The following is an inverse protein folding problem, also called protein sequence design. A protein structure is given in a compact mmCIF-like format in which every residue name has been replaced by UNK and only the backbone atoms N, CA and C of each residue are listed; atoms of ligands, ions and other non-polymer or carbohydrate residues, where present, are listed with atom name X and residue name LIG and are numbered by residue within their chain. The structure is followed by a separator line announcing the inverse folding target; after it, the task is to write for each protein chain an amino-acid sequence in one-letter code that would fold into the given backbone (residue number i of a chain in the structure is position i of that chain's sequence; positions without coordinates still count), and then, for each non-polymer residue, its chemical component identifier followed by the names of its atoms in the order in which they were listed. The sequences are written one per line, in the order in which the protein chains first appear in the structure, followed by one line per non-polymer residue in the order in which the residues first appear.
data_IF_293623118408
#
_entry.id   IF_293623118408
#
_cell.length_a   1.000
_cell.length_b   1.000
_cell.length_c   1.000
_cell.angle_alpha   90.00
_cell.angle_beta   90.00
_cell.angle_gamma   90.00
#
_symmetry.space_group_name_H-M   'P 1'
#
loop_
_entity.id
_entity.type
_entity.pdbx_description
1 polymer ?
#
# COMPACT_ATOMS: atom_id res chain seq x y z
N UNK A 1 -88.60 43.11 10.70
CA UNK A 1 -88.41 41.66 10.83
C UNK A 1 -87.36 40.93 10.28
N UNK A 2 -85.87 40.75 11.07
CA UNK A 2 -85.04 39.99 10.58
C UNK A 2 -84.66 38.49 11.04
N UNK A 3 -84.30 37.80 10.53
CA UNK A 3 -83.58 36.32 10.94
C UNK A 3 -82.03 36.49 10.55
N UNK A 4 -81.30 35.93 11.62
CA UNK A 4 -79.48 35.57 11.87
C UNK A 4 -79.81 34.49 10.82
N UNK A 5 -78.63 34.22 10.18
CA UNK A 5 -78.16 33.38 9.58
C UNK A 5 -76.84 33.02 10.71
N UNK A 6 -76.83 31.41 11.30
CA UNK A 6 -75.65 31.26 11.87
C UNK A 6 -74.42 30.60 10.85
N UNK A 7 -73.43 31.07 11.19
CA UNK A 7 -71.81 30.45 10.48
C UNK A 7 -71.26 29.43 11.07
N UNK A 8 -71.50 28.04 10.65
CA UNK A 8 -70.56 26.97 11.58
C UNK A 8 -68.95 26.90 10.67
N UNK A 9 -68.31 27.32 11.69
CA UNK A 9 -66.43 27.49 11.55
C UNK A 9 -66.15 25.43 11.37
N UNK A 10 -65.88 24.76 10.88
CA UNK A 10 -65.10 23.95 10.25
C UNK A 10 -63.62 24.00 10.87
N UNK A 11 -63.33 23.35 11.87
CA UNK A 11 -61.98 23.62 12.52
C UNK A 11 -61.48 22.22 12.12
N UNK A 12 -60.39 22.24 10.66
CA UNK A 12 -59.85 21.10 10.40
C UNK A 12 -58.12 20.94 11.12
N UNK A 13 -57.53 19.68 11.11
CA UNK A 13 -56.59 19.54 12.14
C UNK A 13 -55.18 20.05 10.96
N UNK A 14 -54.44 21.04 11.13
CA UNK A 14 -53.26 21.01 10.54
C UNK A 14 -52.15 19.92 11.13
N UNK A 15 -51.84 19.21 10.82
CA UNK A 15 -50.63 18.26 10.32
C UNK A 15 -49.16 18.85 10.07
N UNK A 16 -48.66 19.12 11.66
CA UNK A 16 -47.43 19.33 11.54
C UNK A 16 -46.66 18.39 10.78
N UNK A 17 -45.98 18.77 9.93
CA UNK A 17 -44.96 17.51 9.35
C UNK A 17 -43.48 18.29 10.13
N UNK A 18 -43.15 17.46 11.08
CA UNK A 18 -41.57 17.99 11.43
C UNK A 18 -40.63 17.44 10.65
N UNK A 19 -40.43 17.78 9.98
CA UNK A 19 -38.36 17.88 9.11
C UNK A 19 -37.90 17.85 10.19
N UNK A 20 -37.18 16.53 10.28
CA UNK A 20 -36.16 15.98 11.15
C UNK A 20 -34.97 16.49 10.14
N UNK A 21 -34.30 17.35 10.32
CA UNK A 21 -33.30 18.09 9.57
C UNK A 21 -32.25 17.30 10.30
N UNK A 22 -31.59 16.44 10.24
CA UNK A 22 -30.55 15.19 10.51
C UNK A 22 -29.35 16.03 10.16
N UNK A 23 -29.05 16.60 11.36
CA UNK A 23 -28.01 17.60 11.80
C UNK A 23 -26.31 16.82 10.82
N UNK A 24 -25.87 17.44 9.86
CA UNK A 24 -24.77 17.07 9.09
C UNK A 24 -23.72 16.85 10.07
N UNK A 25 -22.96 15.74 10.05
CA UNK A 25 -22.36 15.27 10.67
C UNK A 25 -20.98 15.91 10.64
N UNK A 26 -20.45 15.91 12.24
CA UNK A 26 -19.09 17.12 12.05
C UNK A 26 -18.28 16.46 11.06
N UNK A 27 -17.86 17.89 9.38
CA UNK A 27 -16.87 17.42 9.00
C UNK A 27 -15.35 17.51 9.37
N UNK A 28 -14.79 16.29 9.46
CA UNK A 28 -13.15 16.02 10.39
C UNK A 28 -12.50 17.38 9.82
N UNK A 29 -11.84 18.02 10.43
CA UNK A 29 -11.12 19.50 10.34
C UNK A 29 -9.97 18.47 9.67
N UNK A 30 -9.41 19.12 8.47
CA UNK A 30 -8.36 19.10 7.88
C UNK A 30 -7.55 19.05 8.82
N UNK A 31 -6.13 17.80 9.03
CA UNK A 31 -5.56 17.41 9.98
C UNK A 31 -4.56 18.61 10.11
N UNK A 32 -4.26 19.16 11.12
CA UNK A 32 -3.68 20.51 11.10
C UNK A 32 -1.93 20.75 11.28
N UNK A 33 -1.32 18.67 11.32
CA UNK A 33 -0.41 18.37 11.05
C UNK A 33 -0.10 17.90 9.87
N UNK A 34 1.38 18.38 9.56
CA UNK A 34 1.70 17.38 8.28
C UNK A 34 1.73 15.82 7.92
N UNK A 35 1.23 15.56 7.16
CA UNK A 35 0.61 14.19 6.89
C UNK A 35 2.37 13.52 7.06
N UNK A 36 2.15 11.97 7.48
CA UNK A 36 3.36 11.36 7.41
C UNK A 36 3.40 10.60 6.67
N UNK A 37 4.95 10.77 6.05
CA UNK A 37 5.25 10.13 4.77
C UNK A 37 5.86 8.91 4.97
N UNK A 38 5.70 7.72 4.90
CA UNK A 38 6.69 6.36 4.81
C UNK A 38 7.16 6.05 3.25
N UNK A 39 8.44 5.21 3.55
CA UNK A 39 8.39 4.35 2.08
C UNK A 39 7.96 2.88 2.10
N UNK A 40 7.92 2.24 1.40
CA UNK A 40 7.90 0.51 1.25
C UNK A 40 9.29 0.20 1.09
N UNK A 41 9.81 -0.36 2.42
CA UNK A 41 11.13 -0.76 2.32
C UNK A 41 11.27 -2.73 2.87
N UNK A 42 12.04 -2.76 1.88
CA UNK A 42 12.32 -4.52 1.34
C UNK A 42 13.45 -4.53 1.99
N UNK A 43 13.35 -5.96 2.66
CA UNK A 43 14.62 -6.10 3.78
C UNK A 43 15.02 -8.26 2.82
N UNK A 44 14.78 -8.50 2.16
CA UNK A 44 14.86 -9.56 1.72
C UNK A 44 16.30 -9.68 0.22
N UNK A 45 16.92 -8.65 -0.03
CA UNK A 45 18.16 -8.65 -0.58
C UNK A 45 19.28 -9.11 -0.15
N UNK A 46 19.65 -10.31 -0.95
CA UNK A 46 21.18 -11.10 -0.58
C UNK A 46 21.92 -10.64 -1.93
N UNK A 47 23.44 -11.71 -1.91
CA UNK A 47 23.97 -11.35 -3.00
C UNK A 47 23.47 -11.87 -4.02
N UNK A 48 22.61 -13.39 -4.28
CA UNK A 48 21.84 -13.69 -5.06
C UNK A 48 20.60 -12.28 -6.29
N UNK A 49 20.26 -11.63 -5.17
CA UNK A 49 19.37 -11.24 -5.54
C UNK A 49 19.85 -10.17 -6.65
N UNK A 50 21.23 -9.79 -6.69
CA UNK A 50 21.73 -8.85 -7.38
C UNK A 50 21.90 -9.86 -9.16
N UNK A 51 22.45 -10.83 -9.18
CA UNK A 51 22.62 -11.42 -10.30
C UNK A 51 21.73 -11.98 -10.64
N UNK A 52 20.23 -11.65 -10.66
CA UNK A 52 19.23 -11.27 -11.60
C UNK A 52 19.66 -9.79 -12.58
N UNK A 53 18.27 -10.35 -13.90
CA UNK A 53 18.37 -8.74 -14.46
C UNK A 53 18.10 -7.97 -14.19
N UNK A 54 18.65 -6.73 -13.97
CA UNK A 54 18.66 -5.28 -13.23
C UNK A 54 18.35 -4.07 -14.16
N UNK A 55 17.83 -3.15 -14.26
CA UNK A 55 17.67 -1.34 -15.07
C UNK A 55 18.89 -0.44 -14.36
N UNK A 56 18.80 -0.81 -13.16
CA UNK A 56 19.56 0.12 -12.16
C UNK A 56 20.14 -0.67 -10.71
N UNK A 57 20.94 -0.38 -10.24
CA UNK A 57 21.71 -0.75 -9.01
C UNK A 57 21.62 0.56 -7.62
N UNK A 58 21.82 0.07 -6.74
CA UNK A 58 21.93 1.08 -5.68
C UNK A 58 23.50 1.61 -5.89
N UNK A 59 23.54 2.83 -5.56
CA UNK A 59 25.18 4.02 -4.69
C UNK A 59 25.40 3.00 -3.90
N UNK A 60 25.07 2.40 -2.93
CA UNK A 60 25.46 1.34 -2.14
C UNK A 60 26.30 0.19 -2.70
N UNK A 61 26.40 -0.31 -3.25
CA UNK A 61 27.05 -1.53 -4.43
C UNK A 61 25.37 -2.57 -4.10
N UNK A 62 26.28 -3.44 -4.57
CA UNK A 62 24.89 -5.22 -4.22
C UNK A 62 25.12 -5.64 -2.74
N UNK A 63 24.46 -5.11 -2.33
CA UNK A 63 24.67 -5.05 -0.54
C UNK A 63 23.38 -5.93 -0.37
N UNK A 64 23.85 -7.17 0.95
CA UNK A 64 22.69 -7.67 1.56
C UNK A 64 21.90 -6.98 2.44
N UNK A 65 20.82 -6.83 2.99
CA UNK A 65 19.70 -6.59 3.82
C UNK A 65 20.48 -7.42 5.26
N UNK A 66 21.28 -7.88 5.42
CA UNK A 66 22.09 -8.02 6.94
C UNK A 66 23.01 -7.19 6.81
N UNK A 67 23.38 -6.28 6.52
CA UNK A 67 24.66 -5.45 5.99
C UNK A 67 23.59 -4.39 6.85
N UNK A 68 24.59 -3.98 8.59
CA UNK A 68 23.96 -2.98 9.42
C UNK A 68 24.16 -1.70 8.88
N UNK A 69 25.47 -1.77 7.90
CA UNK A 69 25.70 -0.35 7.63
C UNK A 69 25.32 0.37 6.64
N UNK A 70 24.43 -0.75 5.31
CA UNK A 70 23.46 -0.36 4.52
C UNK A 70 21.72 0.15 5.34
N UNK A 71 21.53 -0.62 6.09
CA UNK A 71 20.10 0.02 6.66
C UNK A 71 20.80 0.89 7.84
N UNK A 72 21.74 1.66 8.32
CA UNK A 72 22.18 2.69 8.58
C UNK A 72 22.19 3.74 7.81
N UNK A 73 22.46 3.87 6.79
CA UNK A 73 22.40 4.19 5.95
C UNK A 73 21.34 4.98 4.90
N UNK A 74 20.68 3.45 4.93
CA UNK A 74 19.06 4.31 4.44
C UNK A 74 18.36 5.18 5.35
N UNK A 75 18.17 4.69 6.90
CA UNK A 75 17.54 5.40 7.61
C UNK A 75 17.87 6.92 7.59
N UNK A 76 18.85 7.07 7.27
CA UNK A 76 19.88 8.09 7.80
C UNK A 76 19.52 9.08 6.07
N UNK A 77 19.33 8.59 5.28
CA UNK A 77 18.82 9.49 4.06
C UNK A 77 17.77 9.55 4.18
N UNK A 78 16.77 8.07 4.56
CA UNK A 78 14.96 8.66 4.72
C UNK A 78 15.08 9.31 5.85
N UNK A 79 15.58 9.71 6.26
CA UNK A 79 15.18 10.86 7.66
C UNK A 79 15.50 12.06 7.46
N UNK A 80 16.74 12.26 6.62
CA UNK A 80 17.49 14.08 5.71
C UNK A 80 16.23 14.48 4.60
N UNK A 81 15.45 12.93 4.54
CA UNK A 81 14.78 13.37 3.06
C UNK A 81 13.27 13.78 3.94
N UNK A 82 12.99 13.74 4.96
CA UNK A 82 11.59 13.91 5.37
C UNK A 82 10.87 13.16 5.65
N UNK A 83 11.06 11.70 5.44
CA UNK A 83 10.49 10.53 5.83
C UNK A 83 10.43 10.39 7.55
N UNK A 84 8.89 10.05 7.35
CA UNK A 84 8.58 9.60 8.58
C UNK A 84 9.08 8.36 9.12
N UNK A 85 9.36 7.39 8.45
CA UNK A 85 9.70 6.13 8.59
C UNK A 85 9.61 5.31 7.14
N UNK A 86 9.95 3.81 7.55
CA UNK A 86 9.83 2.97 6.50
C UNK A 86 8.39 1.98 6.89
N UNK A 87 7.46 1.53 5.50
CA UNK A 87 6.69 -0.06 6.10
C UNK A 87 7.45 -0.96 5.41
N UNK A 88 8.04 -1.92 6.15
CA UNK A 88 8.61 -2.88 5.96
C UNK A 88 7.94 -4.08 5.37
N UNK A 89 8.26 -4.77 4.24
CA UNK A 89 7.71 -5.70 3.69
C UNK A 89 8.11 -7.07 4.72
N UNK A 90 7.62 -8.01 5.29
CA UNK A 90 7.91 -9.09 6.07
C UNK A 90 6.70 -10.17 6.28
N UNK A 91 7.02 -11.18 6.66
CA UNK A 91 6.75 -12.15 7.07
C UNK A 91 7.54 -13.27 7.85
N UNK A 92 7.40 -13.95 8.58
CA UNK A 92 7.72 -14.30 10.00
C UNK A 92 8.63 -15.97 9.23
N UNK A 93 9.53 -15.50 8.79
CA UNK A 93 10.74 -16.46 8.27
C UNK A 93 12.02 -15.94 9.01
N UNK A 94 12.88 -16.99 9.26
CA UNK A 94 14.05 -16.74 10.33
C UNK A 94 14.87 -15.70 9.85
N UNK A 95 15.12 -15.41 8.65
CA UNK A 95 16.05 -14.46 7.64
C UNK A 95 15.09 -13.02 7.85
N UNK A 96 14.28 -13.36 7.98
CA UNK A 96 13.56 -11.42 7.77
C UNK A 96 12.83 -11.41 8.54
N UNK A 97 12.78 -12.30 10.16
CA UNK A 97 12.35 -12.07 11.34
C UNK A 97 14.03 -11.17 12.01
N UNK A 98 15.45 -11.64 11.41
CA UNK A 98 16.18 -11.48 11.81
C UNK A 98 16.90 -10.00 11.14
N UNK A 99 16.42 -9.62 10.34
CA UNK A 99 16.98 -8.53 9.39
C UNK A 99 15.68 -7.81 10.05
N UNK A 100 14.61 -7.72 10.43
CA UNK A 100 13.60 -6.98 11.10
C UNK A 100 14.28 -6.52 12.50
N UNK A 101 14.80 -7.26 13.09
CA UNK A 101 15.27 -7.44 14.51
C UNK A 101 16.43 -6.31 14.62
N UNK A 102 17.07 -6.40 12.98
CA UNK A 102 18.40 -5.43 13.15
C UNK A 102 18.08 -3.92 12.84
N UNK A 103 17.10 -3.61 12.11
CA UNK A 103 16.46 -2.54 11.67
C UNK A 103 15.75 -1.91 12.56
N UNK A 104 14.84 -2.84 13.00
CA UNK A 104 14.32 -2.36 14.79
C UNK A 104 15.30 -1.28 15.81
N UNK A 105 16.00 -2.32 15.86
CA UNK A 105 17.79 -1.61 16.90
C UNK A 105 18.19 -0.29 16.36
N UNK A 106 18.68 -0.15 15.05
CA UNK A 106 18.97 0.84 13.95
C UNK A 106 18.16 2.16 14.24
N UNK A 107 16.63 1.70 14.25
CA UNK A 107 15.46 2.82 13.85
C UNK A 107 15.30 3.46 15.37
N UNK A 108 15.27 2.77 16.23
CA UNK A 108 15.03 2.59 17.74
C UNK A 108 16.29 4.53 18.02
N UNK A 109 17.51 3.82 17.64
CA UNK A 109 18.60 4.82 17.80
C UNK A 109 18.40 6.39 17.39
N UNK A 110 17.68 6.28 16.10
CA UNK A 110 17.35 7.09 15.35
C UNK A 110 16.26 8.06 14.94
N UNK A 111 15.27 7.68 16.46
CA UNK A 111 14.27 8.25 16.52
C UNK A 111 13.52 7.81 15.37
N UNK A 112 13.45 6.79 14.23
CA UNK A 112 12.58 6.81 13.29
C UNK A 112 11.56 5.58 12.92
N UNK A 113 10.49 5.74 12.70
CA UNK A 113 9.43 4.83 12.93
C UNK A 113 9.48 3.94 12.17
N UNK A 114 8.73 2.87 12.41
CA UNK A 114 8.81 1.77 11.38
C UNK A 114 6.99 1.08 11.51
N UNK A 115 6.71 0.63 10.07
CA UNK A 115 5.22 0.16 10.31
C UNK A 115 5.97 -1.51 9.61
N UNK A 116 4.61 -2.68 9.22
CA UNK A 116 5.17 -3.50 8.40
C UNK A 116 3.64 -4.23 7.19
N UNK A 117 4.49 -4.06 6.66
CA UNK A 117 3.44 -4.88 5.85
C UNK A 117 3.49 -6.08 5.87
N UNK A 118 2.61 -7.41 5.70
CA UNK A 118 2.92 -8.40 5.86
C UNK A 118 2.05 -8.90 4.52
N UNK A 119 3.30 -9.85 3.95
CA UNK A 119 2.82 -10.33 2.95
C UNK A 119 1.83 -11.81 3.06
N UNK A 120 0.59 -11.56 2.31
CA UNK A 120 -0.24 -12.85 3.08
C UNK A 120 -0.16 -13.88 1.70
N UNK A 121 0.22 -13.93 0.60
CA UNK A 121 0.55 -14.53 -0.33
C UNK A 121 1.73 -15.14 -0.44
N UNK A 122 1.70 -16.67 -1.22
CA UNK A 122 2.73 -17.20 -1.45
C UNK A 122 3.32 -16.46 -2.68
N UNK A 123 4.60 -17.43 -3.19
CA UNK A 123 5.47 -16.76 -4.09
C UNK A 123 4.61 -17.38 -6.05
N UNK A 124 3.15 -17.95 -5.79
CA UNK A 124 2.64 -18.36 -7.14
C UNK A 124 1.07 -17.20 -6.56
N UNK A 125 1.35 -16.28 -5.37
CA UNK A 125 0.44 -15.13 -5.70
C UNK A 125 -0.66 -15.94 -4.89
N UNK A 126 -0.95 -17.71 -3.78
CA UNK A 126 -1.99 -18.07 -3.81
C UNK A 126 -2.38 -17.28 -1.72
N UNK A 127 -3.61 -16.85 -1.50
CA UNK A 127 -3.63 -16.80 -0.14
C UNK A 127 -2.97 -17.67 0.78
N UNK A 128 -1.78 -17.39 1.42
CA UNK A 128 -1.41 -18.03 2.96
C UNK A 128 -2.41 -18.82 3.82
N UNK A 129 -2.69 -19.97 4.19
CA UNK A 129 -3.36 -20.29 5.24
C UNK A 129 -3.45 -19.19 6.72
N UNK A 130 -5.07 -18.92 6.61
CA UNK A 130 -5.01 -18.08 7.66
C UNK A 130 -4.84 -18.47 9.50
N UNK A 131 -4.44 -19.67 9.62
CA UNK A 131 -3.65 -20.10 10.68
C UNK A 131 -2.46 -19.21 10.21
N UNK A 132 -1.44 -20.05 9.37
CA UNK A 132 -0.50 -19.02 8.99
C UNK A 132 -0.83 -17.68 9.39
N UNK A 133 -1.27 -16.76 8.56
CA UNK A 133 -1.10 -15.32 9.37
C UNK A 133 -1.47 -14.83 10.67
N UNK A 134 -2.04 -15.85 11.39
CA UNK A 134 -2.88 -15.77 12.44
C UNK A 134 -1.20 -15.83 13.46
N UNK A 135 -0.54 -16.65 13.38
CA UNK A 135 0.21 -17.16 14.25
C UNK A 135 1.61 -16.50 14.00
N UNK A 136 2.14 -15.98 12.33
CA UNK A 136 3.15 -14.71 12.38
C UNK A 136 2.90 -13.34 13.13
N UNK A 137 1.25 -12.79 12.65
CA UNK A 137 1.22 -11.70 13.43
C UNK A 137 0.91 -11.59 14.75
N UNK A 138 1.02 -12.89 15.30
CA UNK A 138 0.80 -13.17 17.16
C UNK A 138 2.55 -12.81 17.49
N UNK A 139 3.54 -13.73 16.24
CA UNK A 139 4.97 -13.84 17.01
C UNK A 139 5.37 -12.29 16.87
N UNK A 140 4.43 -11.72 15.71
CA UNK A 140 5.03 -9.87 15.71
C UNK A 140 4.49 -9.06 16.79
N UNK A 141 3.32 -9.48 17.16
CA UNK A 141 2.59 -8.79 18.73
C UNK A 141 3.14 -9.13 20.13
N UNK A 142 3.41 -10.47 20.20
CA UNK A 142 4.36 -10.69 21.32
C UNK A 142 5.43 -9.86 21.13
N UNK A 143 7.07 -9.79 20.29
CA UNK A 143 7.61 -9.39 20.05
C UNK A 143 7.72 -7.77 20.30
N UNK A 144 6.55 -7.24 18.90
CA UNK A 144 7.04 -5.73 19.43
C UNK A 144 5.66 -5.00 19.49
N UNK A 145 5.06 -5.64 20.23
CA UNK A 145 3.71 -4.68 20.93
C UNK A 145 4.01 -3.32 21.43
N UNK A 146 4.93 -3.16 22.31
CA UNK A 146 5.70 -2.12 23.51
C UNK A 146 6.37 -1.65 22.56
N UNK A 147 6.72 -2.09 20.90
CA UNK A 147 8.19 -1.56 21.10
C UNK A 147 7.93 0.05 20.80
N UNK A 148 8.63 0.94 20.72
CA UNK A 148 8.17 2.50 20.58
C UNK A 148 9.02 2.82 19.35
N UNK A 149 9.45 2.15 18.69
CA UNK A 149 10.12 2.19 16.95
C UNK A 149 8.60 2.36 16.13
N UNK A 150 7.63 0.94 16.35
CA UNK A 150 6.71 0.70 15.61
C UNK A 150 5.77 2.22 15.16
N UNK A 151 5.27 2.41 14.51
CA UNK A 151 3.93 3.61 14.58
C UNK A 151 3.20 2.92 14.94
N UNK A 152 2.46 3.89 15.72
CA UNK A 152 1.17 3.33 16.66
C UNK A 152 -0.31 4.53 15.99
N UNK A 153 -0.86 3.90 15.99
CA UNK A 153 -2.65 3.90 16.45
C UNK A 153 -3.42 3.85 17.21
N UNK A 154 -3.67 4.57 18.71
CA UNK A 154 -4.70 4.33 19.33
C UNK A 154 -3.82 3.34 20.15
N UNK A 155 -2.45 3.34 20.42
CA UNK A 155 -1.80 2.86 20.98
C UNK A 155 -1.10 1.40 20.59
N UNK A 156 -1.59 1.32 19.71
CA UNK A 156 -1.23 -0.41 18.40
C UNK A 156 -0.18 -0.33 17.42
N UNK A 157 0.66 -0.83 16.73
CA UNK A 157 1.47 -1.05 16.27
C UNK A 157 0.62 -1.19 14.77
N UNK A 158 0.96 -0.33 13.88
CA UNK A 158 0.44 -0.54 12.51
C UNK A 158 1.11 -1.66 11.92
N UNK A 159 0.07 -1.91 10.99
CA UNK A 159 0.48 -3.44 10.02
C UNK A 159 -0.54 -3.59 9.18
N UNK A 160 -0.24 -3.15 7.56
CA UNK A 160 -0.92 -3.60 6.50
C UNK A 160 -0.84 -5.10 6.22
N UNK A 161 -1.64 -5.63 6.07
CA UNK A 161 -2.13 -7.41 5.34
C UNK A 161 -1.95 -6.71 3.59
N UNK A 162 -0.83 -7.24 2.98
CA UNK A 162 -0.52 -6.84 1.54
C UNK A 162 -1.32 -8.59 1.07
N UNK A 163 -2.49 -8.14 -0.48
CA UNK A 163 -2.77 -9.15 -0.59
C UNK A 163 -4.53 -9.44 -0.19
N UNK A 164 -5.07 -9.05 0.92
CA UNK A 164 -5.87 -9.19 1.41
C UNK A 164 -7.30 -9.40 0.59
N UNK A 165 -7.31 -8.62 -0.14
CA UNK A 165 -8.66 -8.54 -1.23
C UNK A 165 -8.77 -10.25 -2.04
N UNK A 166 -7.50 -10.74 -2.30
CA UNK A 166 -7.68 -12.50 -2.37
C UNK A 166 -8.39 -13.24 -1.15
N UNK A 167 -8.72 -13.05 0.30
CA UNK A 167 -9.00 -13.77 1.02
C UNK A 167 -10.69 -13.50 1.16
N UNK A 168 -11.31 -14.71 1.21
CA UNK A 168 -12.73 -14.76 1.83
C UNK A 168 -13.11 -13.42 3.15
N UNK A 169 -14.25 -12.99 3.69
CA UNK A 169 -14.79 -12.42 5.14
C UNK A 169 -14.38 -13.41 6.03
N UNK A 170 -14.60 -14.81 6.12
CA UNK A 170 -14.01 -16.10 6.57
C UNK A 170 -13.07 -16.24 7.29
N UNK A 171 -11.95 -15.75 6.03
CA UNK A 171 -10.85 -16.14 6.19
C UNK A 171 -10.21 -14.79 6.98
N UNK A 172 -10.63 -13.81 6.73
CA UNK A 172 -10.02 -12.29 7.51
C UNK A 172 -10.35 -12.44 8.90
N UNK A 173 -11.71 -12.77 9.00
CA UNK A 173 -12.34 -12.91 10.53
C UNK A 173 -11.32 -13.81 11.48
N UNK A 174 -11.11 -15.16 10.72
CA UNK A 174 -10.56 -16.15 11.66
C UNK A 174 -9.37 -15.22 11.97
N UNK A 175 -8.03 -14.66 11.16
CA UNK A 175 -7.16 -13.93 11.58
C UNK A 175 -7.48 -12.73 12.80
N UNK A 176 -8.19 -11.75 12.17
CA UNK A 176 -8.68 -10.92 13.30
C UNK A 176 -9.23 -11.23 14.61
N UNK A 177 -9.94 -12.80 14.77
CA UNK A 177 -10.25 -12.94 16.37
C UNK A 177 -9.11 -13.99 16.97
N UNK A 178 -8.10 -14.18 16.11
CA UNK A 178 -6.84 -14.86 17.00
C UNK A 178 -5.77 -13.77 17.17
N UNK A 179 -6.01 -12.64 16.85
CA UNK A 179 -5.03 -11.25 16.99
C UNK A 179 -5.63 -10.65 18.13
N UNK A 180 -6.94 -10.79 17.98
CA UNK A 180 -7.68 -9.52 18.49
C UNK A 180 -7.32 -8.37 18.12
N UNK A 181 -7.26 -7.09 19.22
CA UNK A 181 -7.29 -5.89 19.31
C UNK A 181 -5.61 -5.66 19.50
N UNK A 182 -4.53 -6.34 18.85
CA UNK A 182 -3.41 -5.85 19.58
C UNK A 182 -2.42 -5.06 18.51
N UNK A 183 -3.17 -5.03 17.10
CA UNK A 183 -2.40 -4.71 16.20
C UNK A 183 -3.64 -3.68 15.58
N UNK A 184 -3.00 -2.83 15.00
CA UNK A 184 -3.62 -1.62 13.89
C UNK A 184 -3.65 -1.76 12.58
N UNK A 185 -5.00 -2.80 11.89
CA UNK A 185 -4.75 -3.75 10.66
C UNK A 185 -5.50 -3.28 9.72
N UNK A 186 -4.54 -2.74 8.93
CA UNK A 186 -5.36 -2.15 7.16
C UNK A 186 -4.93 -3.33 6.44
N UNK A 187 -6.34 -3.31 5.54
CA UNK A 187 -6.67 -3.77 4.53
C UNK A 187 -5.35 -3.50 3.36
N UNK A 188 -5.56 -4.09 2.07
CA UNK A 188 -5.01 -3.46 0.70
C UNK A 188 -5.87 -4.10 -0.22
N UNK A 189 -6.94 -3.01 -0.50
CA UNK A 189 -7.48 -3.62 -1.32
C UNK A 189 -7.55 -2.65 -2.67
N UNK A 190 -8.38 -3.22 -3.52
CA UNK A 190 -7.67 -2.69 -4.91
C UNK A 190 -9.08 -1.04 -5.04
N UNK A 191 -10.13 -0.91 -4.55
CA UNK A 191 -11.18 -0.14 -4.51
C UNK A 191 -11.61 0.28 -3.78
N UNK A 192 -12.61 1.55 -3.48
CA UNK A 192 -13.81 1.23 -2.12
C UNK A 192 -14.57 0.50 -2.44
N UNK A 193 -15.00 -0.38 -3.50
CA UNK A 193 -16.41 -1.33 -3.20
C UNK A 193 -15.82 -2.87 -2.17
N UNK A 194 -14.51 -2.82 -3.11
CA UNK A 194 -13.59 -4.10 -2.49
C UNK A 194 -13.14 -3.99 -0.89
N UNK A 195 -13.35 -2.58 -0.46
CA UNK A 195 -12.87 -2.26 0.72
C UNK A 195 -14.14 -2.33 1.44
N UNK A 196 -15.25 -1.69 1.00
CA UNK A 196 -16.52 -2.09 1.67
C UNK A 196 -16.94 -3.52 2.52
N UNK A 197 -16.71 -4.13 1.65
CA UNK A 197 -17.16 -5.81 1.65
C UNK A 197 -16.20 -6.11 2.98
N UNK A 198 -15.47 -5.56 3.23
CA UNK A 198 -14.27 -6.07 4.66
C UNK A 198 -14.31 -4.99 5.34
N UNK A 199 -14.89 -3.58 5.59
CA UNK A 199 -14.24 -2.27 5.99
C UNK A 199 -14.64 -2.35 7.41
N UNK A 200 -15.69 -3.97 8.24
CA UNK A 200 -16.04 -4.14 9.66
C UNK A 200 -14.94 -4.72 10.20
N UNK A 201 -13.66 -5.35 9.17
CA UNK A 201 -13.10 -6.53 9.65
C UNK A 201 -11.96 -5.92 10.06
N UNK A 202 -11.02 -4.54 9.05
CA UNK A 202 -9.99 -3.65 9.25
C UNK A 202 -9.95 -2.08 10.10
N UNK A 203 -8.93 -1.75 10.27
CA UNK A 203 -9.13 -0.74 10.97
C UNK A 203 -8.37 0.58 9.85
N UNK A 204 -9.10 0.32 8.45
CA UNK A 204 -8.40 1.12 7.61
C UNK A 204 -8.12 0.32 6.33
N UNK A 205 -7.37 1.10 5.45
CA UNK A 205 -6.87 0.64 3.97
C UNK A 205 -5.34 1.25 3.55
N UNK A 206 -4.52 0.33 3.20
CA UNK A 206 -3.55 0.99 2.74
C UNK A 206 -3.20 0.40 0.94
N UNK A 207 -3.70 1.64 -0.16
CA UNK A 207 -3.34 1.17 -1.48
C UNK A 207 -1.99 0.89 -1.92
N UNK A 208 -2.40 -0.50 -2.12
CA UNK A 208 -0.27 -0.75 -2.35
C UNK A 208 -0.57 -1.16 -4.00
N UNK A 209 -0.40 -0.24 -4.72
CA UNK A 209 -0.42 -0.26 -5.75
C UNK A 209 0.74 0.91 -6.65
N UNK A 210 1.95 0.47 -7.38
CA UNK A 210 2.72 1.27 -8.46
C UNK A 210 2.56 1.40 -9.99
N UNK A 211 1.89 0.42 -10.26
CA UNK A 211 2.07 0.28 -11.84
C UNK A 211 0.80 1.14 -12.21
N UNK A 212 0.03 1.57 -12.06
CA UNK A 212 -1.26 2.74 -12.47
C UNK A 212 -0.55 3.80 -12.86
N UNK A 213 -0.64 4.14 -14.52
CA UNK A 213 0.18 5.20 -14.84
C UNK A 213 -0.90 6.44 -14.56
N UNK A 214 -0.64 7.52 -14.37
CA UNK A 214 -1.61 8.60 -14.38
C UNK A 214 -1.85 9.48 -15.61
N UNK A 215 -0.74 9.30 -16.59
CA UNK A 215 -1.41 9.84 -18.09
C UNK A 215 -2.15 8.77 -18.99
N UNK A 216 -2.06 7.82 -18.37
CA UNK A 216 -3.24 7.04 -19.62
C UNK A 216 -4.31 6.26 -18.89
N UNK A 217 -4.57 6.54 -17.51
CA UNK A 217 -5.61 6.72 -16.83
C UNK A 217 -5.97 7.64 -15.64
N UNK A 218 -6.24 9.01 -16.63
CA UNK A 218 -6.59 10.20 -15.78
C UNK A 218 -7.83 9.97 -14.47
N UNK A 219 -7.97 9.31 -14.68
CA UNK A 219 -9.38 9.21 -13.31
C UNK A 219 -8.60 8.69 -12.03
N UNK A 220 -7.20 8.54 -12.34
CA UNK A 220 -6.34 7.74 -10.77
C UNK A 220 -6.67 8.31 -9.13
N UNK A 221 -6.59 9.73 -9.81
CA UNK A 221 -7.09 10.59 -8.25
C UNK A 221 -8.14 10.44 -8.10
N UNK A 222 -9.10 10.11 -8.90
CA UNK A 222 -10.95 10.25 -8.40
C UNK A 222 -11.09 8.98 -7.81
N UNK A 223 -10.24 7.76 -8.42
CA UNK A 223 -10.21 6.44 -7.59
C UNK A 223 -9.50 6.10 -5.96
N UNK A 224 -8.60 7.27 -5.63
CA UNK A 224 -7.79 7.46 -4.75
C UNK A 224 -8.65 8.24 -3.42
N UNK A 225 -9.72 9.16 -4.33
CA UNK A 225 -10.35 9.80 -3.44
C UNK A 225 -11.30 9.51 -2.91
N UNK A 226 -12.11 8.35 -4.07
CA UNK A 226 -13.42 7.56 -3.55
C UNK A 226 -12.82 6.29 -2.58
N UNK A 227 -11.48 6.02 -2.44
CA UNK A 227 -11.28 4.95 -1.34
C UNK A 227 -11.00 5.84 -0.36
N UNK A 228 -10.45 6.69 -0.23
CA UNK A 228 -10.14 7.29 1.11
C UNK A 228 -11.57 7.80 2.00
N UNK A 229 -12.57 8.43 1.04
CA UNK A 229 -13.87 8.70 1.53
C UNK A 229 -14.31 7.50 2.35
N UNK A 230 -14.17 6.22 1.31
CA UNK A 230 -14.81 4.89 2.18
C UNK A 230 -14.49 4.15 3.33
N UNK A 231 -12.81 4.48 2.84
CA UNK A 231 -12.13 4.38 4.62
C UNK A 231 -12.65 5.38 5.76
N UNK A 232 -12.36 6.79 5.56
CA UNK A 232 -13.06 7.28 6.38
C UNK A 232 -14.50 7.34 7.02
N UNK A 233 -15.04 7.45 5.91
CA UNK A 233 -17.05 6.78 6.31
C UNK A 233 -16.51 5.91 7.03
N UNK A 234 -16.20 4.74 7.43
CA UNK A 234 -15.80 3.74 8.64
C UNK A 234 -15.36 4.14 9.60
N UNK A 235 -14.57 5.21 9.63
CA UNK A 235 -13.67 6.01 11.11
C UNK A 235 -12.37 5.09 10.43
N UNK A 236 -11.86 4.61 9.67
CA UNK A 236 -11.01 3.86 9.44
C UNK A 236 -9.65 4.71 9.30
N UNK A 237 -8.41 4.56 8.95
CA UNK A 237 -7.09 4.93 8.60
C UNK A 237 -6.93 5.19 7.48
N UNK A 238 -6.57 5.77 6.46
CA UNK A 238 -6.16 5.97 4.73
C UNK A 238 -4.52 6.59 4.84
N UNK A 239 -3.75 5.31 4.01
CA UNK A 239 -2.60 5.20 3.36
C UNK A 239 -2.56 5.27 1.78
N UNK A 240 -2.48 6.53 1.45
CA UNK A 240 -2.51 6.55 -0.17
C UNK A 240 -0.97 6.78 -0.78
N UNK A 241 -0.60 5.61 -1.68
CA UNK A 241 0.25 5.58 -2.66
C UNK A 241 0.43 6.55 -3.56
N UNK A 242 1.93 6.80 -3.34
CA UNK A 242 2.74 7.48 -4.31
C UNK A 242 4.26 6.85 -4.59
N UNK A 243 4.04 6.56 -6.35
CA UNK A 243 5.37 5.79 -7.01
C UNK A 243 6.29 6.90 -7.63
N UNK A 244 7.36 6.52 -8.06
CA UNK A 244 7.91 7.07 -9.03
C UNK A 244 7.82 6.80 -10.88
N UNK A 245 7.63 5.93 -10.34
CA UNK A 245 7.24 4.80 -11.76
C UNK A 245 7.53 3.36 -11.44
N UNK A 246 7.36 2.25 -12.49
CA UNK A 246 7.29 1.29 -12.11
C UNK A 246 7.60 0.09 -13.86
N UNK A 247 8.40 -1.11 -13.42
CA UNK A 247 8.69 -1.86 -14.66
C UNK A 247 8.60 -3.40 -14.46
N UNK A 248 8.00 -3.46 -15.06
CA UNK A 248 7.34 -5.21 -14.55
C UNK A 248 7.83 -6.07 -15.78
N UNK A 249 8.36 -5.21 -16.62
CA UNK A 249 9.51 -6.51 -17.43
C UNK A 249 10.34 -7.65 -16.99
N UNK A 250 11.12 -7.19 -16.14
CA UNK A 250 12.33 -8.51 -15.66
C UNK A 250 11.79 -9.29 -14.55
N UNK A 251 10.26 -8.87 -14.36
CA UNK A 251 9.62 -10.10 -13.56
C UNK A 251 8.35 -10.67 -13.84
N UNK A 252 8.48 -10.40 -15.66
CA UNK A 252 7.32 -11.38 -16.25
C UNK A 252 6.21 -10.51 -16.63
N UNK A 253 6.37 -9.33 -16.30
CA UNK A 253 4.76 -8.39 -16.50
C UNK A 253 5.03 -7.52 -17.74
N UNK A 254 3.99 -7.20 -18.12
CA UNK A 254 3.92 -6.26 -19.72
C UNK A 254 4.00 -4.45 -19.07
N UNK A 255 3.91 -4.40 -17.64
CA UNK A 255 3.47 -2.95 -17.62
C UNK A 255 4.76 -2.45 -17.73
N UNK A 256 4.53 -1.12 -17.91
CA UNK A 256 5.62 -0.02 -17.84
C UNK A 256 5.23 1.34 -17.33
N UNK A 257 5.36 1.96 -16.23
CA UNK A 257 5.03 3.44 -15.80
C UNK A 257 6.32 4.14 -16.29
N UNK A 258 6.78 4.71 -17.08
CA UNK A 258 8.06 5.67 -17.44
C UNK A 258 7.81 7.45 -16.00
N UNK A 259 9.06 7.36 -15.51
CA UNK A 259 9.48 8.27 -14.49
C UNK A 259 9.22 9.38 -14.90
N UNK A 260 9.19 9.90 -16.15
CA UNK A 260 9.04 11.15 -16.65
C UNK A 260 9.49 12.31 -16.26
N UNK A 261 11.11 11.86 -16.00
CA UNK A 261 12.28 12.93 -15.16
C UNK A 261 11.89 13.38 -13.79
N UNK A 262 10.68 12.65 -13.19
CA UNK A 262 10.02 12.64 -12.02
C UNK A 262 8.70 13.23 -11.95
N UNK A 263 8.15 13.39 -13.01
CA UNK A 263 6.70 14.18 -13.03
C UNK A 263 5.52 13.01 -12.88
N UNK A 264 5.69 11.65 -12.95
CA UNK A 264 5.09 10.97 -12.40
C UNK A 264 5.19 10.35 -11.28
N UNK A 265 6.33 10.70 -10.11
CA UNK A 265 6.38 10.94 -8.89
C UNK A 265 5.29 12.20 -8.59
N UNK A 266 5.61 13.32 -8.97
CA UNK A 266 4.90 14.48 -8.52
C UNK A 266 3.50 13.99 -8.83
N UNK A 267 2.76 13.99 -9.92
CA UNK A 267 1.43 13.85 -9.78
C UNK A 267 1.00 12.23 -9.04
N UNK A 268 1.41 11.09 -8.66
CA UNK A 268 1.24 10.18 -8.11
C UNK A 268 1.05 10.90 -6.49
N UNK A 269 2.30 11.60 -6.21
CA UNK A 269 1.91 12.25 -4.67
C UNK A 269 0.84 13.44 -4.37
N UNK A 270 0.63 14.11 -5.58
CA UNK A 270 -0.39 15.31 -5.91
C UNK A 270 -1.76 14.40 -5.33
N UNK A 271 -1.87 13.26 -6.28
CA UNK A 271 -2.96 12.42 -6.26
C UNK A 271 -3.40 11.77 -5.01
N UNK A 272 -2.28 11.66 -4.45
CA UNK A 272 -2.48 10.85 -3.32
C UNK A 272 -2.99 11.73 -2.09
N UNK A 273 -2.12 13.39 -2.05
CA UNK A 273 -2.77 13.93 -1.40
C UNK A 273 -4.18 14.71 -1.11
N UNK A 274 -4.90 14.71 -2.79
CA UNK A 274 -5.86 14.97 -2.89
C UNK A 274 -7.03 13.86 -2.25
N UNK A 275 -6.65 12.82 -1.94
CA UNK A 275 -7.74 11.45 -0.99
C UNK A 275 -7.39 12.23 0.48
N UNK A 276 -6.82 13.09 0.91
CA UNK A 276 -6.93 13.62 1.84
C UNK A 276 -6.39 12.14 2.92
N UNK A 277 -5.46 11.93 2.59
CA UNK A 277 -4.73 10.43 3.69
C UNK A 277 -4.33 10.96 4.70
N UNK A 278 -3.97 9.88 5.81
CA UNK A 278 -3.98 10.10 6.79
C UNK A 278 -1.96 9.89 6.98
N UNK A 279 -1.61 8.82 5.92
CA UNK A 279 -0.47 8.79 5.51
C UNK A 279 -0.22 8.53 4.42
N UNK A 280 1.54 8.96 3.80
CA UNK A 280 1.31 8.55 2.20
C UNK A 280 2.32 7.15 1.92
N UNK A 281 2.70 6.68 1.40
CA UNK A 281 3.11 5.56 1.62
C UNK A 281 4.00 5.42 -0.09
N UNK A 282 5.18 6.06 0.10
CA UNK A 282 5.82 5.77 -1.36
C UNK A 282 6.51 4.56 -2.16
N UNK A 283 6.35 3.79 -2.75
CA UNK A 283 6.49 2.84 -3.49
C UNK A 283 7.26 3.25 -4.20
N UNK A 284 8.45 3.13 -4.33
CA UNK A 284 9.40 1.87 -3.05
C UNK A 284 10.39 2.98 -2.58
N UNK A 285 10.86 2.44 -1.24
CA UNK A 285 12.57 2.86 -1.25
C UNK A 285 13.34 1.61 -2.10
N UNK A 286 13.42 1.04 -2.04
CA UNK A 286 14.78 -0.08 -2.79
C UNK A 286 14.05 -1.52 -3.77
N UNK A 287 12.81 -1.47 -4.31
CA UNK A 287 12.42 -2.17 -5.03
C UNK A 287 13.16 -2.05 -6.88
N UNK A 288 14.54 -2.84 -6.95
CA UNK A 288 15.07 -2.86 -7.91
C UNK A 288 14.43 -3.57 -8.86
N UNK A 289 13.91 -4.53 -8.50
CA UNK A 289 13.42 -5.79 -9.69
C UNK A 289 12.15 -5.16 -10.68
N UNK A 290 11.59 -3.99 -9.78
CA UNK A 290 9.96 -3.63 -10.54
C UNK A 290 10.63 -1.65 -11.46
N UNK A 291 11.99 -1.84 -10.69
CA UNK A 291 12.39 0.04 -11.07
C UNK A 291 11.24 1.13 -10.84
N UNK A 292 11.00 0.56 -9.00
CA UNK A 292 10.33 1.69 -8.69
C UNK A 292 11.11 2.30 -7.23
N UNK A 293 12.06 2.19 -6.73
CA UNK A 293 12.93 2.27 -6.28
C UNK A 293 13.11 4.01 -6.39
N UNK A 294 13.28 4.45 -4.74
CA UNK A 294 13.93 6.06 -5.10
C UNK A 294 15.09 6.11 -3.86
N UNK A 295 15.45 4.99 -3.46
CA UNK A 295 16.62 4.84 -2.92
C UNK A 295 17.82 5.19 -3.94
N UNK A 296 19.12 6.32 -3.50
CA UNK A 296 19.97 6.86 -4.52
C UNK A 296 20.53 5.33 -5.31
N UNK A 297 20.44 5.39 -6.80
CA UNK A 297 21.42 4.68 -7.80
C UNK A 297 22.04 4.86 -8.66
N UNK A 298 22.58 3.95 -9.58
CA UNK A 298 23.90 4.52 -10.53
C UNK A 298 23.28 4.94 -11.82
N UNK A 299 21.57 4.67 -11.98
CA UNK A 299 21.15 5.03 -13.00
C UNK A 299 20.60 6.83 -12.94
N UNK A 300 19.82 7.08 -11.50
CA UNK A 300 19.38 8.42 -10.90
C UNK A 300 19.79 8.96 -10.01
N UNK A 301 21.08 8.47 -9.90
CA UNK A 301 21.91 9.51 -8.64
C UNK A 301 20.67 9.28 -7.33
N UNK A 302 20.62 10.46 -6.73
CA UNK A 302 19.93 10.88 -5.94
C UNK A 302 18.56 11.98 -6.02
N UNK A 303 18.31 11.81 -7.38
CA UNK A 303 17.09 12.06 -7.86
C UNK A 303 15.77 12.66 -7.31
N UNK A 304 15.63 11.15 -6.96
CA UNK A 304 14.00 10.60 -6.61
C UNK A 304 14.15 10.97 -5.30
N UNK A 305 15.49 10.78 -4.29
CA UNK A 305 15.14 11.15 -2.71
C UNK A 305 15.24 12.98 -2.68
N UNK A 306 15.68 13.31 -3.50
CA UNK A 306 16.30 14.99 -3.38
C UNK A 306 14.77 15.20 -4.11
N UNK A 307 13.87 14.84 -4.96
CA UNK A 307 12.84 15.16 -5.41
C UNK A 307 11.73 15.20 -4.08
N UNK A 308 11.60 14.11 -3.20
CA UNK A 308 11.26 13.54 -2.18
C UNK A 308 11.04 14.67 -1.16
N UNK A 309 12.41 14.77 -1.03
CA UNK A 309 13.34 16.10 0.18
C UNK A 309 12.29 17.78 -0.51
N UNK A 310 12.08 17.74 -1.78
CA UNK A 310 11.83 19.06 -2.16
C UNK A 310 10.02 19.27 -1.96
N UNK A 311 9.55 18.18 -2.39
CA UNK A 311 8.15 18.18 -1.97
C UNK A 311 7.99 18.07 -0.05
N UNK A 312 8.81 17.18 0.70
CA UNK A 312 8.49 17.23 1.87
C UNK A 312 9.03 18.35 2.77
N UNK A 313 9.23 19.46 2.09
CA UNK A 313 10.28 20.50 2.74
C UNK A 313 11.43 20.01 3.48
N UNK A 314 12.14 19.08 3.21
CA UNK A 314 13.05 18.47 4.16
C UNK A 314 14.46 18.92 3.30
N UNK A 315 15.62 18.32 3.30
CA UNK A 315 16.98 18.36 2.51
C UNK A 315 17.08 17.33 2.04
N UNK A 316 17.70 17.49 0.58
CA UNK A 316 18.28 16.52 0.11
C UNK A 316 19.52 16.07 0.57
N UNK A 317 19.73 14.52 1.24
CA UNK A 317 21.14 14.31 1.38
C UNK A 317 21.90 14.09 0.66
N UNK A 318 22.99 14.55 1.33
CA UNK A 318 24.23 14.16 0.48
C UNK A 318 24.99 12.69 0.83
N UNK A 319 24.14 12.49 -0.71
CA UNK A 319 25.16 10.72 -1.33
C UNK A 319 25.85 10.59 -1.65
N UNK A 320 26.72 9.93 -0.94
CA UNK A 320 27.99 9.44 -1.42
C UNK A 320 28.16 7.43 -1.36
N UNK A 321 28.75 7.04 -2.32
CA UNK A 321 28.57 5.41 -2.25
C UNK A 321 29.63 4.71 -0.88
N UNK A 322 29.94 4.25 -0.62
CA UNK A 322 30.51 3.19 0.01
C UNK A 322 31.67 3.21 -0.48
N UNK A 323 33.08 3.88 0.49
CA UNK A 323 34.31 3.75 -0.23
C UNK A 323 34.79 2.64 0.25
N UNK A 324 36.01 1.89 -0.34
CA UNK A 324 36.47 0.25 0.02
C UNK A 324 36.50 0.16 1.59
N UNK A 325 36.95 1.24 2.62
CA UNK A 325 37.18 1.27 3.43
C UNK A 325 35.87 0.93 4.37
N UNK A 326 35.18 1.60 3.94
CA UNK A 326 33.68 1.58 5.15
C UNK A 326 32.87 -0.01 4.81
N UNK A 327 33.33 -1.21 4.10
CA UNK A 327 32.86 -2.17 3.98
C UNK A 327 34.19 -3.13 5.45
N UNK A 328 33.56 -3.52 6.08
CA UNK A 328 34.05 -4.57 7.04
C UNK A 328 34.45 -5.77 5.89
N UNK A 329 35.97 -6.55 6.12
CA UNK A 329 36.53 -7.09 5.15
C UNK A 329 34.95 -8.21 5.61
N UNK A 330 35.03 -9.23 4.19
CA UNK A 330 33.87 -10.06 4.14
C UNK A 330 34.56 -11.18 4.53
N UNK A 331 34.05 -11.34 6.00
CA UNK A 331 34.21 -12.42 7.08
C UNK A 331 33.28 -13.58 6.51
N UNK A 332 33.58 -14.94 6.06
CA UNK A 332 32.70 -15.68 5.90
C UNK A 332 31.21 -15.89 7.19
N UNK A 333 30.36 -15.43 6.83
CA UNK A 333 29.08 -16.10 7.19
C UNK A 333 28.04 -16.24 5.93
N UNK A 334 28.15 -17.28 5.37
CA UNK A 334 26.93 -17.32 3.77
C UNK A 334 26.69 -18.80 4.28
N UNK A 335 25.38 -18.89 5.03
CA UNK A 335 24.79 -19.83 5.04
C UNK A 335 23.81 -20.16 3.83
N UNK A 336 24.07 -21.14 3.37
CA UNK A 336 23.10 -21.41 1.46
C UNK A 336 22.17 -20.69 1.18
N UNK A 337 21.99 -20.95 0.10
CA UNK A 337 20.82 -19.83 -0.41
C UNK A 337 19.40 -20.47 -0.42
N UNK A 338 18.56 -20.31 0.23
CA UNK A 338 16.85 -20.72 0.17
C UNK A 338 15.96 -19.57 -0.02
N UNK A 339 16.41 -18.45 -1.19
CA UNK A 339 15.86 -17.85 -1.93
C UNK A 339 15.39 -17.08 -3.11
N UNK A 340 15.09 -18.43 -3.68
CA UNK A 340 15.07 -18.04 -5.81
C UNK A 340 13.86 -17.21 -6.08
N UNK A 341 12.78 -17.03 -5.48
CA UNK A 341 11.22 -16.84 -5.52
C UNK A 341 10.64 -15.87 -5.07
N UNK A 342 11.19 -14.77 -4.87
CA UNK A 342 10.18 -13.73 -4.15
C UNK A 342 9.51 -12.31 -5.35
N UNK A 343 10.68 -12.49 -6.47
CA UNK A 343 10.56 -11.36 -7.25
C UNK A 343 9.27 -11.50 -8.28
N UNK A 344 8.49 -12.96 -8.14
CA UNK A 344 7.73 -12.61 -9.04
C UNK A 344 6.18 -12.60 -8.43
N UNK A 345 6.33 -12.39 -7.52
CA UNK A 345 5.36 -12.07 -6.45
C UNK A 345 4.14 -10.73 -7.31
N UNK A 346 5.00 -9.60 -7.07
CA UNK A 346 4.81 -7.57 -7.19
C UNK A 346 3.53 -8.30 -9.02
N UNK A 347 4.14 -9.06 -9.56
CA UNK A 347 3.64 -8.75 -11.13
C UNK A 347 2.48 -9.37 -11.44
N UNK A 348 2.28 -10.41 -10.82
CA UNK A 348 1.52 -11.05 -11.64
C UNK A 348 -0.11 -11.10 -11.39
N UNK A 349 0.01 -9.62 -10.48
CA UNK A 349 -1.44 -9.18 -9.84
C UNK A 349 -2.19 -8.65 -11.09
N UNK A 350 -1.13 -7.73 -11.85
CA UNK A 350 -1.60 -6.78 -13.02
C UNK A 350 -1.79 -7.22 -13.93
N UNK A 351 -1.74 -8.53 -14.53
CA UNK A 351 -2.06 -8.87 -15.50
C UNK A 351 -3.20 -9.30 -15.28
N UNK A 352 -3.99 -10.02 -14.44
CA UNK A 352 -5.19 -10.51 -14.43
C UNK A 352 -6.33 -9.33 -14.40
N UNK A 353 -5.96 -8.18 -14.01
CA UNK A 353 -7.04 -7.26 -13.65
C UNK A 353 -7.76 -6.48 -15.45
N UNK A 354 -6.46 -6.52 -16.01
CA UNK A 354 -6.36 -5.60 -17.45
C UNK A 354 -7.13 -7.34 -18.31
N UNK A 355 -7.30 -8.47 -17.79
CA UNK A 355 -7.72 -9.69 -18.65
C UNK A 355 -9.27 -9.71 -18.80
N UNK A 356 -9.58 -8.97 -17.43
CA UNK A 356 -11.23 -9.11 -17.03
C UNK A 356 -11.96 -8.18 -17.45
N UNK A 357 -11.23 -6.78 -17.58
CA UNK A 357 -12.23 -5.57 -18.15
C UNK A 357 -12.72 -5.67 -20.02
N UNK A 358 -12.37 -6.35 -20.54
CA UNK A 358 -12.44 -6.33 -22.05
C UNK A 358 -13.66 -7.49 -22.31
N UNK A 359 -14.84 -7.20 -21.53
CA UNK A 359 -16.05 -7.82 -22.42
C UNK A 359 -16.82 -6.92 -23.35
N UNK A 360 -16.83 -7.46 -25.07
CA UNK A 360 -17.47 -6.66 -26.25
C UNK A 360 -18.71 -6.62 -26.07
N UNK A 361 -19.33 -5.34 -25.89
CA UNK A 361 -20.74 -5.36 -25.58
C UNK A 361 -20.75 -5.87 -27.66
N UNK A 362 -21.87 -7.12 -27.39
CA UNK A 362 -22.53 -7.33 -28.45
C UNK A 362 -24.12 -7.29 -28.54
N UNK A 363 -23.81 -6.05 -29.44
CA UNK A 363 -25.42 -4.99 -29.55
C UNK A 363 -26.26 -6.50 -30.86
N UNK A 364 -27.10 -6.67 -30.17
CA UNK A 364 -28.25 -7.60 -31.32
C UNK A 364 -28.44 -6.91 -32.29
N UNK A 365 -28.85 -7.44 -33.25
CA UNK A 365 -29.90 -7.13 -34.46
C UNK A 365 -30.29 -9.10 -34.70
N UNK A 366 -32.11 -8.74 -34.56
CA UNK A 366 -32.93 -9.63 -35.57
C UNK A 366 -31.92 -10.17 -37.14
N UNK A 367 -33.12 -11.84 -37.20
CA UNK A 367 -33.52 -11.91 -38.60
C UNK A 367 -33.25 -13.50 -38.40
N UNK A 368 -34.35 -14.27 -38.73
CA UNK A 368 -35.21 -14.73 -39.57
C UNK A 368 -34.62 -16.33 -40.02
N UNK A 369 -35.45 -17.05 -39.73
CA UNK A 369 -36.47 -18.14 -40.25
C UNK A 369 -35.13 -19.67 -41.28
N UNK A 370 -35.57 -20.34 -40.93
CA UNK A 370 -36.20 -21.96 -41.91
C UNK A 370 -34.74 -22.38 -42.09
N UNK A 371 -34.59 -23.86 -41.67
CA UNK A 371 -35.79 -25.18 -42.17
C UNK A 371 -34.48 -26.00 -42.90
N UNK A 372 -34.82 -26.92 -42.79
CA UNK A 372 -34.76 -28.51 -43.16
C UNK A 372 -33.09 -29.60 -42.86
N UNK A 373 -32.97 -30.46 -42.41
CA UNK A 373 -33.12 -31.95 -43.31
C UNK A 373 -31.57 -32.43 -42.88
N UNK A 374 -31.20 -33.46 -42.35
CA UNK A 374 -30.76 -34.68 -43.14
C UNK A 374 -29.71 -35.34 -42.46
N UNK A 375 -29.65 -36.25 -41.12
CA UNK A 375 -29.45 -37.31 -41.67
C UNK A 375 -27.99 -37.99 -41.79
N UNK A 376 -27.57 -38.88 -41.28
CA UNK A 376 -26.54 -39.71 -41.26
C UNK A 376 -25.24 -39.77 -41.23
N UNK A 377 -24.68 -40.01 -40.91
CA UNK A 377 -23.89 -41.40 -40.35
C UNK A 377 -22.95 -41.75 -39.14
#
# INVERSE_FOLDING_TARGET
MTPRALASALCGPVAAALLLLGSPAPARAAPTAPVGVFAYYYIWFDASSWSRAKTDFPLLGRYSSDERIVMRRHVRWAKQAGLSGFIVSWKSTPTLDRRLARLVAIASTSRFKLAVIYQGLDFERRPLPASRIADDLRKFVYRYRTNPVFHTFGGKPLVIWSGSWKFTRAQIMRVRRAIGDSIYLLASERNADDYLRVADLFDGDAYYWSSVNPRTYPDYPKKLVALGAAVHTGGGLWIAPAAPGFDARLIGGQTVVGRGDGNTFRREFEGALASSPDAVGVISWNEFSENSQIEPSTRYRNRYLSLLASVLGGHAPVVMGFSSDDRPATGTEYGLPLIAVFVLVVAGAMVAVFRRGRHPDSGGANGGSDDSGGSRT
#
